data_IF_578143756771
#
_entry.id   IF_578143756771
#
_cell.length_a   1.000
_cell.length_b   1.000
_cell.length_c   1.000
_cell.angle_alpha   90.00
_cell.angle_beta   90.00
_cell.angle_gamma   90.00
#
_symmetry.space_group_name_H-M   'P 1'
#
loop_
_entity.id
_entity.type
_entity.pdbx_description
1 polymer ?
#
# COMPACT_ATOMS: atom_id res chain seq x y z
N UNK A 1 21.01 11.11 -68.32
CA UNK A 1 20.74 10.41 -67.08
C UNK A 1 20.09 11.44 -66.18
N UNK A 2 19.36 10.58 -65.55
CA UNK A 2 17.88 10.83 -64.47
C UNK A 2 19.21 10.60 -63.25
N UNK A 3 18.86 11.36 -62.43
CA UNK A 3 19.18 10.35 -60.74
C UNK A 3 18.11 10.74 -59.79
N UNK A 4 17.57 9.79 -59.47
CA UNK A 4 16.25 9.32 -59.01
C UNK A 4 17.30 9.67 -57.53
N UNK A 5 16.77 10.72 -56.37
CA UNK A 5 16.94 10.74 -55.10
C UNK A 5 15.82 9.99 -54.17
N UNK A 6 16.19 8.76 -53.68
CA UNK A 6 15.14 7.90 -52.71
C UNK A 6 15.29 9.17 -51.47
N UNK A 7 14.49 9.35 -50.72
CA UNK A 7 14.33 10.03 -49.94
C UNK A 7 13.47 9.26 -48.69
N UNK A 8 14.61 8.75 -48.01
CA UNK A 8 14.25 7.54 -47.24
C UNK A 8 13.52 8.82 -45.37
N UNK A 9 12.31 8.31 -45.66
CA UNK A 9 11.83 8.82 -44.90
C UNK A 9 11.93 7.79 -43.17
N UNK A 10 12.71 8.33 -42.32
CA UNK A 10 12.63 7.38 -41.00
C UNK A 10 11.25 8.26 -40.36
N UNK A 11 10.73 7.47 -39.89
CA UNK A 11 9.25 7.69 -39.19
C UNK A 11 9.91 7.10 -37.59
N UNK A 12 10.75 7.84 -36.98
CA UNK A 12 11.25 7.94 -35.42
C UNK A 12 9.61 7.73 -35.06
N UNK A 13 9.11 7.04 -34.44
CA UNK A 13 8.05 6.82 -33.52
C UNK A 13 8.43 6.74 -32.03
N UNK A 14 8.08 7.46 -31.67
CA UNK A 14 7.91 8.46 -30.33
C UNK A 14 7.00 7.10 -29.43
N UNK A 15 7.32 6.23 -29.23
CA UNK A 15 6.96 5.71 -28.03
C UNK A 15 6.86 6.79 -26.68
N UNK A 16 5.62 7.23 -26.89
CA UNK A 16 5.61 7.64 -25.13
C UNK A 16 5.57 7.18 -24.24
N UNK A 17 6.84 6.71 -23.47
CA UNK A 17 6.64 6.41 -22.23
C UNK A 17 5.69 6.77 -21.19
N UNK A 18 4.68 6.51 -21.05
CA UNK A 18 3.73 6.65 -20.08
C UNK A 18 4.49 6.57 -18.84
N UNK A 19 5.00 7.36 -18.07
CA UNK A 19 5.45 7.28 -16.79
C UNK A 19 4.55 7.19 -16.05
N UNK A 20 3.91 6.26 -15.45
CA UNK A 20 2.88 6.07 -14.67
C UNK A 20 3.35 6.92 -13.11
N UNK A 21 2.01 8.22 -12.86
CA UNK A 21 2.54 8.68 -11.98
C UNK A 21 2.41 7.93 -10.61
N UNK A 22 3.64 8.61 -9.94
CA UNK A 22 4.23 8.06 -8.82
C UNK A 22 2.83 7.64 -7.71
N UNK A 23 2.81 6.42 -7.14
CA UNK A 23 1.77 6.00 -6.24
C UNK A 23 1.52 6.83 -5.45
N UNK A 24 2.90 7.86 -4.81
CA UNK A 24 3.02 8.85 -3.63
C UNK A 24 2.42 10.28 -3.90
N UNK A 25 1.65 10.04 -4.99
CA UNK A 25 0.86 11.61 -5.12
C UNK A 25 -0.56 11.07 -6.22
N UNK A 26 -0.29 9.99 -5.99
CA UNK A 26 -1.69 9.83 -6.51
C UNK A 26 -3.12 9.92 -5.57
N UNK A 27 -4.32 10.04 -5.95
CA UNK A 27 -5.51 10.75 -5.39
C UNK A 27 -5.49 9.72 -4.52
N UNK A 28 -5.94 9.70 -3.33
CA UNK A 28 -7.09 8.57 -2.62
C UNK A 28 -8.36 8.21 -2.63
N UNK A 29 -8.30 6.69 -2.53
CA UNK A 29 -9.58 6.24 -2.72
C UNK A 29 -10.50 6.90 -2.04
N UNK A 30 -11.87 6.87 -2.99
CA UNK A 30 -13.14 7.85 -2.71
C UNK A 30 -13.46 7.70 -1.00
N UNK A 31 -13.25 6.73 -0.66
CA UNK A 31 -13.73 5.93 0.47
C UNK A 31 -12.83 7.10 1.75
N UNK A 32 -11.30 7.28 1.21
CA UNK A 32 -10.54 7.57 2.16
C UNK A 32 -10.70 9.36 2.03
N UNK A 33 -10.69 9.91 1.32
CA UNK A 33 -10.35 11.13 0.83
C UNK A 33 -11.07 11.96 1.42
N UNK A 34 -11.97 12.00 1.83
CA UNK A 34 -13.33 12.81 2.52
C UNK A 34 -12.92 12.56 4.59
N UNK A 35 -12.26 11.66 4.42
CA UNK A 35 -11.86 11.31 5.82
C UNK A 35 -10.74 12.24 6.19
N UNK A 36 -11.02 12.73 7.53
CA UNK A 36 -9.35 13.36 8.34
C UNK A 36 -8.75 12.37 8.55
N UNK A 37 -7.19 12.46 8.09
CA UNK A 37 -6.58 12.01 8.53
C UNK A 37 -5.67 12.16 10.24
N UNK A 38 -5.89 11.71 11.05
CA UNK A 38 -5.84 11.58 12.47
C UNK A 38 -5.00 10.69 13.02
N UNK A 39 -4.91 9.43 12.46
CA UNK A 39 -4.21 8.34 12.54
C UNK A 39 -2.87 8.30 12.13
N UNK A 40 -1.93 7.54 12.76
CA UNK A 40 -1.06 7.07 11.64
C UNK A 40 -0.78 5.51 11.86
N UNK A 41 -0.33 5.03 10.18
CA UNK A 41 -0.21 3.76 9.95
C UNK A 41 1.40 3.54 9.29
N UNK A 42 2.20 2.71 9.52
CA UNK A 42 4.06 3.17 9.08
C UNK A 42 4.13 1.21 9.11
N UNK A 43 5.11 1.54 8.12
CA UNK A 43 5.50 -0.09 7.54
C UNK A 43 7.26 0.07 7.99
N UNK A 44 7.38 -1.22 8.29
CA UNK A 44 8.97 -1.74 8.51
C UNK A 44 9.28 -3.12 7.94
N UNK A 45 10.22 -2.79 7.40
CA UNK A 45 11.01 -2.14 6.46
C UNK A 45 9.67 -1.48 5.19
N UNK A 46 10.51 -0.09 4.81
CA UNK A 46 9.63 0.59 3.75
C UNK A 46 11.06 1.67 2.81
N UNK A 47 11.03 1.16 1.89
CA UNK A 47 10.92 0.15 0.84
C UNK A 47 11.00 -1.29 1.55
N UNK A 48 10.55 -2.06 1.00
CA UNK A 48 10.70 -3.52 1.23
C UNK A 48 11.10 -4.47 0.04
N UNK A 49 12.28 -5.43 0.48
CA UNK A 49 12.47 -6.06 -0.63
C UNK A 49 11.99 -7.91 -0.74
N UNK A 50 11.86 -8.34 -1.98
CA UNK A 50 11.33 -10.02 -1.92
C UNK A 50 12.24 -11.07 -0.64
N UNK A 51 11.56 -11.64 -0.34
CA UNK A 51 12.43 -12.90 -0.13
C UNK A 51 11.63 -14.24 -0.65
N UNK A 52 12.17 -15.38 -0.69
CA UNK A 52 11.82 -16.39 -1.18
C UNK A 52 11.59 -17.64 -0.39
N UNK A 53 10.34 -18.30 0.17
CA UNK A 53 10.51 -19.51 1.23
C UNK A 53 10.54 -20.80 0.72
N UNK A 54 11.22 -21.74 1.39
CA UNK A 54 11.59 -23.13 1.09
C UNK A 54 10.07 -23.81 0.94
N UNK A 55 9.66 -23.81 1.54
CA UNK A 55 8.49 -24.62 1.75
C UNK A 55 7.14 -23.92 0.53
N UNK A 56 7.44 -22.94 0.14
CA UNK A 56 6.45 -22.51 -1.02
C UNK A 56 7.47 -21.76 -2.30
N UNK A 57 8.15 -23.07 -2.92
CA UNK A 57 8.35 -22.88 -3.99
C UNK A 57 7.97 -22.05 -5.48
N UNK A 58 8.52 -20.70 -5.84
CA UNK A 58 7.93 -20.05 -7.08
C UNK A 58 7.36 -19.04 -6.19
N UNK A 59 6.82 -19.00 -5.12
CA UNK A 59 6.43 -17.69 -4.38
C UNK A 59 7.29 -16.69 -3.59
N UNK A 60 6.70 -15.42 -3.89
CA UNK A 60 8.07 -13.97 -3.40
C UNK A 60 6.97 -13.65 -2.27
N UNK A 61 7.87 -12.97 -1.01
CA UNK A 61 7.26 -12.69 -0.21
C UNK A 61 7.98 -11.33 0.09
N UNK A 62 6.98 -9.97 0.54
CA UNK A 62 7.65 -8.80 1.10
C UNK A 62 6.85 -8.47 2.22
N UNK A 63 8.10 -9.31 3.31
CA UNK A 63 7.77 -9.38 4.85
C UNK A 63 7.86 -8.32 5.96
N UNK A 64 7.00 -7.29 6.29
CA UNK A 64 7.14 -6.42 6.82
C UNK A 64 6.17 -6.29 8.04
N UNK A 65 6.26 -5.30 9.04
CA UNK A 65 5.75 -4.89 10.29
C UNK A 65 4.74 -3.54 9.65
N UNK A 66 3.37 -4.40 10.28
CA UNK A 66 3.08 -2.75 9.95
C UNK A 66 2.38 -1.90 11.77
N UNK A 67 2.37 -1.02 11.61
CA UNK A 67 2.14 -0.60 12.84
C UNK A 67 1.15 0.63 12.89
N UNK A 68 0.00 0.61 13.60
CA UNK A 68 -1.40 2.01 14.08
C UNK A 68 -0.91 2.51 15.16
N UNK A 69 -1.29 3.86 15.31
CA UNK A 69 -1.19 4.56 16.28
C UNK A 69 -2.45 6.10 16.43
N UNK A 70 -3.04 5.98 17.41
CA UNK A 70 -3.06 7.29 18.17
C UNK A 70 -3.06 7.95 18.35
N UNK A 71 -2.23 9.54 18.19
CA UNK A 71 -1.45 10.09 18.91
C UNK A 71 -2.14 11.04 19.95
N UNK A 72 -3.49 11.49 19.57
CA UNK A 72 -4.34 11.82 20.73
C UNK A 72 -5.81 11.46 21.54
N UNK A 73 -6.01 10.94 21.08
CA UNK A 73 -7.29 10.60 21.45
C UNK A 73 -7.82 8.50 21.40
N UNK A 74 -8.19 8.11 22.14
CA UNK A 74 -8.86 7.21 21.75
C UNK A 74 -9.82 6.49 20.56
N UNK A 75 -9.71 6.30 19.89
CA UNK A 75 -10.03 5.46 18.34
C UNK A 75 -10.48 3.92 18.61
N UNK A 76 -11.79 3.82 18.14
CA UNK A 76 -12.85 3.04 18.07
C UNK A 76 -12.72 2.53 16.54
N UNK A 77 -12.15 1.50 16.38
CA UNK A 77 -12.23 1.09 14.64
C UNK A 77 -13.24 0.38 14.09
N UNK A 78 -13.73 1.19 12.89
CA UNK A 78 -14.35 0.48 12.55
C UNK A 78 -14.56 -0.39 11.30
N UNK A 79 -13.15 -0.24 10.32
CA UNK A 79 -13.21 -1.35 9.51
C UNK A 79 -11.60 -1.02 9.25
N UNK A 80 -10.70 -2.11 8.62
CA UNK A 80 -9.35 -1.52 7.94
C UNK A 80 -9.06 -2.30 6.54
N UNK A 81 -8.38 -2.21 6.27
CA UNK A 81 -7.90 -2.70 4.89
C UNK A 81 -6.56 -2.20 4.28
N UNK A 82 -6.61 -2.91 2.60
CA UNK A 82 -5.47 -2.35 1.86
C UNK A 82 -5.99 -2.19 0.41
N UNK A 83 -5.25 -1.28 -0.37
CA UNK A 83 -5.49 -1.43 -1.68
C UNK A 83 -4.10 -1.35 -2.19
N UNK A 84 -3.98 -1.93 -3.17
CA UNK A 84 -2.76 -2.01 -4.41
C UNK A 84 -3.14 -0.76 -5.60
N UNK A 85 -1.47 -0.29 -5.75
CA UNK A 85 -1.47 0.48 -7.04
C UNK A 85 -1.16 -0.30 -8.07
N UNK A 86 -2.35 0.20 -9.13
CA UNK A 86 -2.07 -0.50 -10.38
C UNK A 86 -2.97 -0.29 -11.27
N UNK A 87 -2.61 0.15 -12.78
CA UNK A 87 -3.44 0.98 -13.74
C UNK A 87 -3.59 2.60 -13.37
N UNK A 88 -2.77 2.90 -12.94
CA UNK A 88 -2.98 4.76 -12.65
C UNK A 88 -3.64 4.97 -11.35
N UNK A 89 -4.64 3.79 -10.63
CA UNK A 89 -5.01 3.82 -9.57
C UNK A 89 -5.12 2.76 -8.27
N UNK A 90 -5.81 2.91 -7.33
CA UNK A 90 -5.85 2.68 -6.07
C UNK A 90 -7.37 1.32 -6.44
N UNK A 91 -6.84 0.18 -6.35
CA UNK A 91 -7.70 -1.22 -6.13
C UNK A 91 -7.65 -1.58 -5.02
N UNK A 92 -8.85 -1.65 -4.76
CA UNK A 92 -9.27 -2.38 -3.18
C UNK A 92 -8.96 -3.92 -3.30
N UNK A 93 -7.86 -4.34 -2.48
CA UNK A 93 -7.61 -5.50 -2.63
C UNK A 93 -8.08 -6.67 -1.10
N UNK A 94 -8.12 -5.58 -0.38
CA UNK A 94 -8.51 -6.53 1.29
C UNK A 94 -9.36 -5.06 2.06
N UNK A 95 -10.92 -5.69 2.59
CA UNK A 95 -11.18 -4.56 3.50
C UNK A 95 -11.90 -5.54 4.30
N UNK A 96 -11.50 -5.72 6.14
CA UNK A 96 -11.54 -6.18 6.65
C UNK A 96 -12.55 -5.45 8.19
N UNK A 97 -13.87 -6.65 8.69
CA UNK A 97 -14.52 -6.10 9.58
C UNK A 97 -13.60 -5.28 11.06
N UNK A 98 -14.15 -4.71 11.67
CA UNK A 98 -13.56 -3.88 13.09
C UNK A 98 -13.08 -5.15 14.03
N UNK A 99 -13.22 -6.23 13.96
CA UNK A 99 -13.06 -7.68 14.82
C UNK A 99 -12.07 -8.10 14.01
N UNK A 100 -11.71 -8.36 12.88
CA UNK A 100 -10.94 -8.83 11.96
C UNK A 100 -9.61 -8.12 11.70
N UNK A 101 -9.68 -6.93 11.48
CA UNK A 101 -8.34 -5.66 11.62
C UNK A 101 -7.83 -5.60 13.40
N UNK A 102 -9.07 -5.77 14.27
CA UNK A 102 -8.30 -5.43 15.46
C UNK A 102 -7.58 -6.55 15.73
N UNK A 103 -7.91 -7.94 15.52
CA UNK A 103 -7.15 -9.16 15.93
C UNK A 103 -6.10 -9.01 15.09
N UNK A 104 -6.36 -8.65 14.12
CA UNK A 104 -4.32 -8.86 13.54
C UNK A 104 -3.62 -7.77 14.31
N UNK A 105 -3.83 -6.62 14.71
CA UNK A 105 -3.18 -5.91 15.25
C UNK A 105 -3.04 -6.11 16.81
N UNK A 106 -3.80 -7.12 17.11
CA UNK A 106 -3.95 -7.18 18.78
C UNK A 106 -4.61 -6.47 19.38
N UNK A 107 -5.43 -4.93 19.00
CA UNK A 107 -6.09 -4.50 19.28
C UNK A 107 -7.19 -4.86 20.18
N UNK A 108 -7.30 -4.27 21.73
CA UNK A 108 -8.54 -5.16 22.39
C UNK A 108 -9.52 -4.30 22.52
N UNK A 109 -10.51 -5.15 22.53
CA UNK A 109 -11.70 -4.89 22.20
C UNK A 109 -11.93 -3.80 20.96
N UNK A 110 -11.42 -3.74 20.02
CA UNK A 110 -11.54 -2.65 18.74
C UNK A 110 -10.99 -0.62 19.21
N UNK A 111 -10.59 -0.85 20.07
CA UNK A 111 -10.48 0.22 20.90
C UNK A 111 -8.41 0.62 20.74
N UNK A 112 -8.38 1.51 20.20
CA UNK A 112 -6.53 1.81 20.14
C UNK A 112 -6.94 2.89 21.28
N UNK A 113 -6.15 2.86 22.35
CA UNK A 113 -5.87 3.71 23.04
C UNK A 113 -4.50 4.49 22.39
N UNK A 114 -5.07 6.01 22.90
CA UNK A 114 -4.13 7.56 22.46
C UNK A 114 -2.44 7.41 23.35
N UNK A 115 -1.40 7.54 22.17
CA UNK A 115 -0.21 7.11 22.64
C UNK A 115 -0.02 5.59 22.75
N UNK A 116 -0.55 4.97 22.34
CA UNK A 116 -0.18 3.29 22.23
C UNK A 116 -0.07 2.98 21.02
N UNK A 117 1.30 2.31 20.74
CA UNK A 117 1.34 1.61 19.35
C UNK A 117 0.64 0.12 19.33
N UNK A 118 -0.02 -0.38 17.85
CA UNK A 118 -0.26 -1.96 17.63
C UNK A 118 0.37 -2.05 16.80
N UNK A 119 0.75 -3.17 16.94
CA UNK A 119 2.03 -3.59 15.67
C UNK A 119 1.28 -5.18 14.88
N UNK A 120 1.16 -5.09 13.77
CA UNK A 120 0.96 -6.74 13.53
C UNK A 120 2.82 -6.96 12.53
N UNK A 121 2.83 -7.68 13.47
CA UNK A 121 4.09 -8.23 13.07
C UNK A 121 4.15 -9.77 12.15
N UNK A 122 5.29 -9.41 11.16
CA UNK A 122 5.54 -10.45 10.01
C UNK A 122 4.18 -10.64 9.17
N UNK A 123 3.56 -9.60 8.91
CA UNK A 123 2.71 -8.90 8.15
C UNK A 123 3.37 -9.05 6.69
N UNK A 124 2.53 -9.89 5.44
CA UNK A 124 3.10 -9.53 4.09
C UNK A 124 2.31 -9.16 3.02
N UNK A 125 2.99 -9.13 1.84
CA UNK A 125 2.93 -9.16 0.10
C UNK A 125 3.06 -10.85 -0.33
N UNK A 126 2.33 -11.32 -0.84
CA UNK A 126 2.90 -12.40 -1.56
C UNK A 126 2.38 -12.76 -3.17
N UNK A 127 3.22 -12.93 -4.11
CA UNK A 127 3.22 -12.86 -5.22
C UNK A 127 4.12 -14.36 -6.02
N UNK A 128 3.75 -14.76 -7.09
CA UNK A 128 3.98 -15.51 -8.12
C UNK A 128 5.32 -14.93 -8.83
N UNK A 129 4.91 -13.91 -8.86
CA UNK A 129 5.88 -12.97 -10.00
C UNK A 129 6.63 -11.79 -8.81
N UNK A 130 7.83 -11.90 -9.18
CA UNK A 130 9.05 -10.64 -8.46
C UNK A 130 8.57 -9.21 -9.44
N UNK A 131 7.81 -8.34 -8.58
CA UNK A 131 7.54 -7.15 -9.16
C UNK A 131 7.54 -6.41 -8.39
N UNK A 132 7.67 -4.84 -8.69
CA UNK A 132 7.72 -3.60 -7.04
C UNK A 132 6.29 -3.35 -7.51
N UNK A 133 6.06 -2.27 -6.37
CA UNK A 133 4.91 -1.62 -6.36
C UNK A 133 4.34 -1.06 -5.27
N UNK A 134 3.14 -0.82 -4.77
CA UNK A 134 2.52 0.27 -3.90
C UNK A 134 1.47 -0.24 -3.29
N UNK A 135 1.36 -0.38 -2.10
CA UNK A 135 0.43 -0.66 -1.11
C UNK A 135 -0.20 -0.12 -0.23
N UNK A 136 -1.32 0.35 -0.20
CA UNK A 136 -1.97 1.87 0.94
C UNK A 136 -2.50 0.20 2.01
N UNK A 137 -1.98 0.77 3.35
CA UNK A 137 -3.03 0.17 4.22
C UNK A 137 -3.93 1.47 4.63
N UNK A 138 -5.43 1.08 4.70
CA UNK A 138 -5.85 1.74 5.60
C UNK A 138 -6.61 1.40 7.05
N UNK A 139 -6.90 1.82 8.32
CA UNK A 139 -7.85 1.98 8.98
C UNK A 139 -8.85 3.37 9.12
N UNK A 140 -10.01 2.90 9.38
CA UNK A 140 -11.45 3.99 9.43
C UNK A 140 -11.63 3.49 11.14
N UNK A 141 -12.00 4.70 11.89
CA UNK A 141 -12.04 4.64 13.19
C UNK A 141 -13.21 5.84 13.46
N UNK A 142 -13.40 5.65 14.60
CA UNK A 142 -14.24 6.83 15.47
C UNK A 142 -14.08 7.65 16.46
N UNK A 143 -14.21 8.36 16.99
CA UNK A 143 -13.26 9.29 17.95
C UNK A 143 -14.39 8.97 19.35
N UNK A 144 -14.60 9.29 20.33
CA UNK A 144 -15.71 9.21 21.35
C UNK A 144 -16.29 10.64 20.91
N UNK A 145 -16.29 11.37 20.40
CA UNK A 145 -16.89 12.80 19.49
C UNK A 145 -17.87 12.44 18.49
N UNK A 146 -17.79 11.11 18.15
CA UNK A 146 -18.56 10.59 17.20
C UNK A 146 -17.75 11.20 15.66
N UNK A 147 -16.88 11.61 15.33
CA UNK A 147 -16.17 11.90 14.13
C UNK A 147 -15.40 10.55 14.29
N UNK A 148 -15.69 10.62 12.45
CA UNK A 148 -15.13 9.73 12.02
C UNK A 148 -13.81 9.88 11.31
N UNK A 149 -12.74 9.40 11.81
CA UNK A 149 -10.92 10.01 10.74
C UNK A 149 -10.70 8.64 9.99
N UNK A 150 -9.63 8.82 9.64
CA UNK A 150 -8.66 7.46 9.24
C UNK A 150 -7.47 7.73 9.39
N UNK A 151 -6.74 6.60 9.37
CA UNK A 151 -4.97 6.91 8.88
C UNK A 151 -4.62 5.86 8.09
N UNK A 152 -3.60 6.13 7.05
CA UNK A 152 -2.69 5.93 5.69
C UNK A 152 -1.85 5.46 5.70
N UNK A 153 -1.38 4.27 5.50
CA UNK A 153 0.10 3.87 5.20
C UNK A 153 0.31 3.44 3.86
N UNK A 154 1.55 4.10 3.04
CA UNK A 154 2.10 3.62 1.90
C UNK A 154 3.09 2.28 1.96
N UNK A 155 2.97 1.56 1.55
CA UNK A 155 4.18 0.58 1.41
C UNK A 155 5.12 0.53 0.10
N UNK A 156 5.85 0.50 -0.06
CA UNK A 156 6.54 0.25 -1.43
C UNK A 156 7.44 -1.14 -1.34
N UNK A 157 6.98 -1.52 -2.38
CA UNK A 157 7.47 -3.05 -2.67
C UNK A 157 8.40 -3.42 -3.79
N UNK A 158 9.70 -3.34 -3.63
CA UNK A 158 10.55 -3.45 -4.28
C UNK A 158 10.93 -5.22 -5.18
N UNK A 159 10.28 -4.67 -6.64
CA UNK A 159 11.16 -6.04 -7.77
C UNK A 159 12.13 -6.86 -7.56
N UNK A 160 13.15 -6.77 -6.52
CA UNK A 160 14.29 -7.16 -5.83
C UNK A 160 14.20 -8.63 -5.18
N UNK A 161 15.21 -9.46 -5.07
CA UNK A 161 15.66 -10.48 -4.07
C UNK A 161 16.37 -9.66 -2.65
N UNK A 162 15.94 -9.71 -1.67
CA UNK A 162 17.42 -9.86 -0.65
C UNK A 162 18.13 -10.19 -0.80
N UNK A 163 19.40 -9.49 -1.09
CA UNK A 163 20.85 -10.13 -1.51
C UNK A 163 21.24 -9.85 -2.43
N UNK A 164 20.39 -9.96 -3.30
CA UNK A 164 21.14 -9.77 -4.84
C UNK A 164 21.36 -8.34 -5.00
#
# INVERSE_FOLDING_TARGET
>A
MKTSILLLTILLGIQSLYAQAPAETAPLPEKLADLPEKLQVAHFPSPVLASTDPDEPGTYFWKHNSSLFSPTADATIIEGGAYIYYNDQWNLRVSMSAKDFSKLFGVPKGVMKAGQPYTFVDNWRRDTRLYGGWALWYVIAELPSGEKICGIGKLDTVGKLYGE
#
